data_IF_601106159975
#
_entry.id   IF_601106159975
#
_cell.length_a   1.000
_cell.length_b   1.000
_cell.length_c   1.000
_cell.angle_alpha   90.00
_cell.angle_beta   90.00
_cell.angle_gamma   90.00
#
_symmetry.space_group_name_H-M   'P 1'
#
loop_
_entity.id
_entity.type
_entity.pdbx_description
1 polymer ?
#
# COMPACT_ATOMS: atom_id res chain seq x y z
N UNK A 1 8.43 -15.35 30.06
CA UNK A 1 9.40 -16.26 28.75
C UNK A 1 7.65 -16.89 28.75
N UNK A 2 7.38 -17.50 27.68
CA UNK A 2 6.43 -18.39 27.26
C UNK A 2 7.11 -18.33 25.34
N UNK A 3 7.76 -19.50 24.67
CA UNK A 3 8.25 -19.67 23.42
C UNK A 3 6.98 -19.57 22.53
N UNK A 4 7.10 -19.93 21.29
CA UNK A 4 6.52 -20.37 20.33
C UNK A 4 6.05 -22.10 20.56
N UNK A 5 5.23 -22.87 19.46
CA UNK A 5 4.62 -24.28 19.68
C UNK A 5 3.86 -24.48 17.92
N UNK A 6 4.25 -24.03 17.13
CA UNK A 6 4.72 -25.24 16.07
C UNK A 6 3.76 -25.59 15.47
N UNK A 7 3.69 -25.36 13.97
CA UNK A 7 2.77 -26.44 12.95
C UNK A 7 2.92 -27.91 13.31
N UNK A 8 1.34 -28.53 13.04
CA UNK A 8 1.47 -29.71 12.61
C UNK A 8 0.21 -30.34 11.89
N UNK A 9 0.47 -30.44 10.84
CA UNK A 9 -0.55 -31.11 9.98
C UNK A 9 0.09 -31.70 8.67
N UNK A 10 0.44 -32.82 8.61
CA UNK A 10 1.06 -33.67 7.64
C UNK A 10 -0.49 -34.49 6.84
N UNK A 11 -0.57 -34.24 5.47
CA UNK A 11 -1.07 -34.71 4.84
C UNK A 11 -0.19 -35.42 3.66
N UNK A 12 -0.29 -36.32 4.34
CA UNK A 12 0.22 -37.74 3.56
C UNK A 12 -0.56 -37.83 1.94
N UNK A 13 0.28 -38.09 1.29
CA UNK A 13 -0.75 -38.61 -0.44
C UNK A 13 0.23 -39.57 -1.03
N UNK A 14 0.88 -40.45 -0.75
CA UNK A 14 1.94 -41.16 -1.83
C UNK A 14 0.29 -42.77 -2.23
N UNK A 15 0.79 -42.38 -4.13
CA UNK A 15 0.44 -43.22 -4.76
C UNK A 15 0.88 -43.61 -5.98
N UNK A 16 2.31 -44.42 -6.39
CA UNK A 16 2.88 -45.33 -6.83
C UNK A 16 2.16 -45.61 -7.91
N UNK A 17 3.33 -45.55 -8.93
CA UNK A 17 3.39 -46.92 -10.18
C UNK A 17 3.31 -46.41 -11.60
N UNK A 18 4.13 -46.11 -12.41
CA UNK A 18 4.29 -46.49 -13.58
C UNK A 18 5.70 -46.83 -14.01
N UNK A 19 6.51 -47.85 -14.04
CA UNK A 19 7.73 -47.57 -14.73
C UNK A 19 7.40 -48.40 -16.24
N UNK A 20 7.77 -47.79 -17.30
CA UNK A 20 7.89 -48.38 -18.28
C UNK A 20 9.30 -48.64 -18.97
N UNK A 21 9.78 -49.49 -19.43
CA UNK A 21 10.91 -50.31 -19.60
C UNK A 21 11.57 -49.57 -20.74
N UNK A 22 13.12 -49.51 -21.12
CA UNK A 22 13.80 -50.22 -21.87
C UNK A 22 15.65 -50.40 -21.46
N UNK A 23 15.96 -51.58 -21.56
CA UNK A 23 17.41 -51.55 -21.96
C UNK A 23 18.60 -50.76 -21.84
N UNK A 24 19.54 -51.06 -20.92
CA UNK A 24 20.95 -50.66 -20.92
C UNK A 24 21.71 -51.18 -22.14
N UNK A 25 22.75 -49.59 -22.90
CA UNK A 25 24.05 -49.66 -23.13
C UNK A 25 24.77 -48.42 -23.46
N UNK A 26 25.83 -48.19 -22.64
CA UNK A 26 26.84 -48.01 -22.93
C UNK A 26 27.77 -46.96 -23.69
N UNK A 27 28.23 -45.65 -23.91
CA UNK A 27 29.05 -44.71 -24.13
C UNK A 27 29.30 -43.90 -25.72
N UNK A 28 29.18 -43.05 -26.13
CA UNK A 28 30.57 -42.17 -26.69
C UNK A 28 30.07 -40.85 -26.89
N UNK A 29 30.64 -39.53 -26.18
CA UNK A 29 30.39 -38.35 -26.25
C UNK A 29 29.67 -37.42 -27.76
N UNK A 30 29.12 -36.52 -27.09
CA UNK A 30 29.14 -35.55 -27.83
C UNK A 30 29.43 -34.17 -27.25
N UNK A 31 30.14 -33.37 -27.09
CA UNK A 31 29.95 -32.12 -26.76
C UNK A 31 29.08 -30.72 -27.31
N UNK A 32 28.06 -30.76 -26.49
CA UNK A 32 27.46 -29.25 -26.97
C UNK A 32 27.67 -28.68 -26.14
N UNK A 33 28.15 -27.45 -26.51
CA UNK A 33 27.92 -26.02 -25.93
C UNK A 33 26.61 -25.78 -25.62
N UNK A 34 26.06 -26.12 -24.76
CA UNK A 34 24.98 -25.05 -24.07
C UNK A 34 25.70 -24.01 -23.43
N UNK A 35 25.52 -22.83 -24.59
CA UNK A 35 26.00 -21.63 -24.02
C UNK A 35 24.94 -21.21 -23.16
N UNK A 36 25.11 -20.94 -21.99
CA UNK A 36 24.07 -20.51 -21.27
C UNK A 36 24.12 -19.28 -21.26
N UNK A 37 23.09 -19.07 -21.89
CA UNK A 37 22.85 -17.40 -21.64
C UNK A 37 22.08 -17.13 -20.11
N UNK A 38 23.23 -16.69 -19.89
CA UNK A 38 23.39 -15.96 -18.28
C UNK A 38 22.38 -14.74 -19.07
N UNK A 39 20.76 -14.86 -18.58
CA UNK A 39 20.29 -13.74 -18.71
C UNK A 39 20.44 -13.06 -17.69
N UNK A 40 21.25 -11.84 -18.00
CA UNK A 40 21.78 -10.83 -16.61
C UNK A 40 20.60 -10.19 -16.69
N UNK A 41 19.31 -10.67 -15.85
CA UNK A 41 17.94 -9.93 -15.47
C UNK A 41 18.86 -8.53 -14.83
N UNK A 42 18.77 -7.58 -15.13
CA UNK A 42 18.91 -6.32 -14.75
C UNK A 42 18.55 -6.01 -13.37
N UNK A 43 19.35 -6.32 -11.89
CA UNK A 43 18.45 -6.37 -10.97
C UNK A 43 18.03 -4.92 -10.32
N UNK A 44 18.36 -3.85 -11.26
CA UNK A 44 16.89 -2.70 -10.74
C UNK A 44 15.82 -3.10 -11.81
N UNK A 45 15.81 -4.02 -12.87
CA UNK A 45 14.15 -4.63 -13.40
C UNK A 45 13.32 -5.13 -12.05
N UNK A 46 13.66 -5.62 -11.30
CA UNK A 46 13.10 -6.11 -10.48
C UNK A 46 12.21 -6.26 -8.94
N UNK A 47 13.11 -5.12 -8.84
CA UNK A 47 12.63 -3.83 -7.31
C UNK A 47 12.40 -2.63 -7.36
N UNK A 48 11.27 -2.25 -6.80
CA UNK A 48 10.26 -0.86 -6.73
C UNK A 48 11.53 0.05 -5.47
N UNK A 49 11.31 0.75 -5.95
CA UNK A 49 12.02 2.18 -5.02
C UNK A 49 10.86 3.17 -4.63
N UNK A 50 10.46 3.23 -3.34
CA UNK A 50 9.78 4.70 -2.74
C UNK A 50 10.76 5.08 -2.01
N UNK A 51 10.56 6.28 -1.98
CA UNK A 51 11.36 7.23 -1.06
C UNK A 51 10.06 7.69 -0.14
N UNK A 52 10.20 7.91 0.97
CA UNK A 52 8.95 8.58 1.84
C UNK A 52 10.31 9.79 3.12
N UNK A 53 8.96 10.92 2.93
CA UNK A 53 9.86 11.91 3.00
C UNK A 53 9.97 11.74 5.03
N UNK A 54 11.20 12.90 5.15
CA UNK A 54 11.59 12.92 6.38
C UNK A 54 10.09 13.04 7.56
N UNK A 55 9.44 14.11 7.39
CA UNK A 55 8.20 14.06 8.18
C UNK A 55 7.27 13.28 8.69
N UNK A 56 7.58 12.23 7.12
CA UNK A 56 6.32 10.57 8.02
C UNK A 56 6.94 9.66 9.20
N UNK A 57 8.45 10.54 9.46
CA UNK A 57 8.87 9.61 10.85
C UNK A 57 9.97 10.61 12.14
N UNK A 58 8.74 11.94 11.97
CA UNK A 58 9.01 12.72 13.19
C UNK A 58 8.91 11.85 14.75
N UNK A 59 9.49 12.05 15.48
CA UNK A 59 9.31 11.51 16.69
C UNK A 59 9.59 10.33 16.81
N UNK A 60 10.07 9.47 16.19
CA UNK A 60 10.21 7.97 15.64
C UNK A 60 12.07 8.22 15.61
N UNK A 61 11.81 6.28 16.26
CA UNK A 61 13.36 5.85 15.94
C UNK A 61 13.73 5.61 14.85
N UNK A 62 14.68 6.06 13.73
CA UNK A 62 14.74 5.93 12.60
C UNK A 62 15.21 4.48 12.93
N UNK A 63 16.23 3.84 13.22
CA UNK A 63 16.94 2.51 13.65
C UNK A 63 16.20 1.45 13.81
N UNK A 64 14.95 2.01 14.55
CA UNK A 64 13.77 0.99 14.29
C UNK A 64 13.03 1.00 13.46
N UNK A 65 12.69 2.15 12.81
CA UNK A 65 11.80 2.02 11.38
C UNK A 65 12.52 1.35 10.34
N UNK A 66 13.93 1.51 10.18
CA UNK A 66 14.32 0.68 9.69
C UNK A 66 14.76 -0.90 9.48
N UNK A 67 15.19 -1.24 10.82
CA UNK A 67 14.84 -2.54 11.34
C UNK A 67 13.64 -3.29 11.06
N UNK A 68 12.85 -2.54 11.25
CA UNK A 68 11.30 -3.55 10.94
C UNK A 68 11.06 -3.42 9.50
N UNK A 69 11.04 -2.49 8.98
CA UNK A 69 11.03 -2.42 7.15
C UNK A 69 11.92 -4.00 6.54
N UNK A 70 13.22 -4.19 7.31
CA UNK A 70 13.69 -5.33 7.03
C UNK A 70 13.49 -6.72 7.16
N UNK A 71 12.79 -6.51 8.11
CA UNK A 71 12.15 -7.95 8.73
C UNK A 71 10.89 -8.19 7.86
N UNK A 72 9.93 -6.88 7.86
CA UNK A 72 9.39 -6.97 6.94
C UNK A 72 9.19 -7.73 5.19
N UNK A 73 10.29 -7.71 4.71
CA UNK A 73 10.49 -8.31 3.10
C UNK A 73 11.12 -7.17 2.50
N UNK A 74 11.71 -6.02 3.15
CA UNK A 74 12.54 -5.09 2.15
C UNK A 74 13.80 -5.17 2.13
N UNK A 75 14.25 -5.22 1.38
CA UNK A 75 15.61 -5.51 0.93
C UNK A 75 16.62 -4.44 1.63
N UNK A 76 16.48 -3.38 1.24
CA UNK A 76 17.39 -2.13 1.74
C UNK A 76 16.78 -1.21 2.01
N UNK A 77 17.10 -0.46 2.85
CA UNK A 77 16.27 0.81 3.35
C UNK A 77 17.80 1.72 3.08
N UNK A 78 17.67 2.95 2.81
CA UNK A 78 18.75 4.14 2.37
C UNK A 78 18.00 5.69 3.04
N UNK A 79 19.13 5.43 4.22
CA UNK A 79 18.66 7.12 4.98
C UNK A 79 19.67 8.18 3.58
N UNK A 80 18.53 9.03 3.32
CA UNK A 80 18.83 10.46 2.42
C UNK A 80 19.55 11.50 3.23
N UNK A 81 20.76 12.15 2.37
CA UNK A 81 21.04 12.89 3.61
C UNK A 81 20.29 14.47 3.87
N UNK A 82 18.89 14.33 2.95
CA UNK A 82 17.58 15.66 3.30
C UNK A 82 16.57 14.80 4.48
N UNK A 83 17.28 13.49 4.82
CA UNK A 83 16.46 12.61 6.05
C UNK A 83 15.25 12.11 5.78
N UNK A 84 14.76 11.94 4.30
CA UNK A 84 14.33 10.87 3.45
C UNK A 84 14.79 9.70 3.73
N UNK A 85 13.60 8.13 3.81
CA UNK A 85 13.86 6.91 3.98
C UNK A 85 13.46 6.40 2.14
N UNK A 86 14.47 5.93 1.70
CA UNK A 86 14.29 5.08 0.13
C UNK A 86 14.30 3.75 0.77
N UNK A 87 13.28 3.12 0.19
CA UNK A 87 12.90 1.21 0.95
C UNK A 87 13.13 0.68 -0.92
N UNK A 88 13.50 0.08 -1.41
CA UNK A 88 13.79 -0.83 -1.83
C UNK A 88 13.39 -2.48 -1.72
N UNK A 89 12.70 -2.42 -2.39
CA UNK A 89 11.55 -3.98 -2.25
C UNK A 89 11.40 -5.01 -3.76
N UNK A 90 11.06 -6.11 -3.31
CA UNK A 90 10.53 -6.74 -4.74
C UNK A 90 9.34 -6.52 -4.99
N UNK A 91 8.88 -6.31 -6.48
CA UNK A 91 7.77 -6.00 -6.92
C UNK A 91 6.47 -6.74 -5.97
N UNK A 92 6.93 -7.98 -5.71
CA UNK A 92 5.91 -8.87 -4.87
C UNK A 92 5.23 -8.39 -4.11
N UNK A 93 6.36 -7.86 -3.06
CA UNK A 93 6.16 -7.28 -1.71
C UNK A 93 5.34 -5.56 -1.48
N UNK A 94 6.09 -5.16 -3.16
CA UNK A 94 5.11 -3.45 -3.38
C UNK A 94 4.11 -3.79 -3.55
N UNK A 95 3.36 -4.68 -4.09
CA UNK A 95 2.08 -5.26 -4.60
C UNK A 95 1.05 -5.87 -3.32
N UNK A 96 1.70 -6.08 -2.75
CA UNK A 96 1.28 -7.24 -1.11
C UNK A 96 1.10 -5.93 -0.28
N UNK A 97 2.11 -5.30 0.25
CA UNK A 97 2.38 -3.59 0.57
C UNK A 97 0.96 -2.68 0.18
N UNK A 98 0.50 -2.25 -1.55
CA UNK A 98 -0.11 -1.92 -2.05
C UNK A 98 -1.73 -2.32 -1.78
N UNK A 99 -1.42 -3.23 -1.71
CA UNK A 99 -3.01 -4.52 -1.37
C UNK A 99 -3.68 -4.10 0.26
N UNK A 100 -2.84 -3.90 1.23
CA UNK A 100 -2.94 -3.99 2.74
C UNK A 100 -3.19 -2.53 2.19
N UNK A 101 -2.67 -1.57 2.27
CA UNK A 101 -2.90 -0.35 1.70
C UNK A 101 -4.48 -0.14 1.36
N UNK A 102 -4.92 -0.54 -0.14
CA UNK A 102 -6.04 -1.00 -0.72
C UNK A 102 -7.18 -1.24 0.10
N UNK A 103 -6.84 -2.33 1.21
CA UNK A 103 -7.80 -2.91 2.34
C UNK A 103 -7.98 -2.06 3.18
N UNK A 104 -7.00 -1.39 4.03
CA UNK A 104 -7.49 -0.15 4.93
C UNK A 104 -8.45 0.69 4.90
N UNK A 105 -7.81 1.46 3.86
CA UNK A 105 -8.62 2.59 3.26
C UNK A 105 -10.06 2.73 3.24
N UNK A 106 -10.83 0.91 2.33
CA UNK A 106 -11.76 0.56 2.03
C UNK A 106 -12.16 0.02 3.49
N UNK A 107 -11.29 -0.72 4.37
CA UNK A 107 -12.11 -1.04 5.57
C UNK A 107 -12.65 0.67 6.27
N UNK A 108 -11.83 1.91 6.44
CA UNK A 108 -11.88 2.82 6.84
C UNK A 108 -13.11 3.43 6.11
N UNK A 109 -13.84 3.50 4.79
CA UNK A 109 -14.57 3.83 4.54
C UNK A 109 -15.88 2.92 4.78
N UNK A 110 -16.12 1.82 4.88
CA UNK A 110 -17.02 1.39 5.89
C UNK A 110 -16.86 1.14 7.19
N UNK A 111 -16.36 1.57 7.51
CA UNK A 111 -16.39 1.51 9.46
C UNK A 111 -16.64 3.15 9.37
N UNK A 112 -16.72 4.06 8.60
CA UNK A 112 -16.74 5.73 8.07
C UNK A 112 -18.61 5.57 8.61
N UNK A 113 -19.06 4.96 7.29
CA UNK A 113 -20.44 4.54 6.54
C UNK A 113 -21.21 3.86 8.07
N UNK A 114 -20.54 2.94 9.08
CA UNK A 114 -21.27 2.20 9.61
C UNK A 114 -21.06 2.20 11.14
N UNK A 115 -20.13 2.71 11.36
CA UNK A 115 -19.99 3.38 12.76
C UNK A 115 -21.07 3.87 14.04
N UNK A 116 -21.41 5.04 12.94
CA UNK A 116 -22.59 5.92 13.32
C UNK A 116 -21.61 6.85 13.99
N UNK A 117 -20.66 7.34 14.43
CA UNK A 117 -19.68 8.65 14.26
C UNK A 117 -19.58 9.36 13.63
N UNK A 118 -20.21 9.18 12.30
CA UNK A 118 -19.86 10.36 11.22
C UNK A 118 -21.64 10.43 10.67
N UNK A 119 -22.88 11.06 11.64
CA UNK A 119 -23.96 10.70 10.99
C UNK A 119 -24.96 11.28 10.14
N UNK A 120 -23.90 12.05 9.61
CA UNK A 120 -23.97 13.28 8.12
C UNK A 120 -23.47 12.09 6.95
N UNK A 121 -22.84 11.34 7.07
CA UNK A 121 -22.05 10.84 5.99
C UNK A 121 -22.64 9.27 5.63
N UNK A 122 -23.57 9.55 4.39
CA UNK A 122 -24.43 8.74 3.79
C UNK A 122 -23.65 7.67 2.64
N UNK A 123 -22.83 7.98 2.05
CA UNK A 123 -21.54 7.29 1.42
C UNK A 123 -20.35 7.93 0.77
N UNK A 124 -19.71 6.68 0.77
CA UNK A 124 -18.35 7.41 0.28
C UNK A 124 -18.08 6.27 -0.91
N UNK A 125 -17.56 7.21 -2.09
CA UNK A 125 -16.79 6.64 -3.31
C UNK A 125 -15.48 7.20 -3.52
N UNK A 126 -14.78 6.92 -4.36
CA UNK A 126 -13.30 6.81 -4.61
C UNK A 126 -12.96 6.65 -5.98
N UNK A 127 -12.03 7.12 -6.14
CA UNK A 127 -11.34 6.50 -8.08
C UNK A 127 -10.29 5.38 -7.70
N UNK A 128 -9.71 4.62 -8.76
CA UNK A 128 -8.72 3.48 -7.91
C UNK A 128 -7.68 3.78 -7.70
N UNK A 129 -7.37 5.45 -7.86
CA UNK A 129 -5.87 5.84 -7.12
C UNK A 129 -6.14 6.34 -5.68
N UNK A 130 -7.58 6.62 -5.36
CA UNK A 130 -7.32 7.09 -3.96
C UNK A 130 -7.04 8.45 -4.16
N UNK A 131 -6.91 9.12 -5.01
CA UNK A 131 -6.63 10.63 -5.23
C UNK A 131 -7.92 11.67 -5.38
N UNK A 132 -9.09 11.14 -5.23
CA UNK A 132 -10.59 11.64 -4.99
C UNK A 132 -11.04 10.42 -4.54
N UNK A 133 -11.65 11.46 -4.14
CA UNK A 133 -12.99 10.97 -2.53
C UNK A 133 -14.32 11.75 -2.93
N UNK A 134 -15.20 10.88 -3.38
CA UNK A 134 -16.82 12.00 -2.61
C UNK A 134 -17.30 11.53 -2.04
N UNK A 135 -17.55 12.03 -0.64
CA UNK A 135 -18.55 12.43 0.34
C UNK A 135 -19.84 12.47 0.05
N UNK A 136 -20.75 11.29 -0.14
CA UNK A 136 -22.56 11.78 0.29
C UNK A 136 -23.10 12.10 1.51
N UNK A 137 -23.34 13.13 1.43
CA UNK A 137 -23.86 13.96 3.06
C UNK A 137 -25.03 14.66 2.84
N UNK A 138 -26.24 14.01 3.99
CA UNK A 138 -26.79 14.95 4.39
C UNK A 138 -26.17 16.51 4.97
N UNK A 139 -26.55 17.78 4.00
CA UNK A 139 -25.55 19.06 3.52
C UNK A 139 -26.26 19.51 4.93
N UNK A 140 -27.60 19.31 6.06
CA UNK A 140 -27.31 20.25 6.97
C UNK A 140 -27.08 19.55 8.30
N UNK A 141 -26.97 18.16 8.72
CA UNK A 141 -26.39 17.79 9.34
C UNK A 141 -24.82 18.19 9.45
N UNK A 142 -24.46 17.79 8.10
CA UNK A 142 -22.60 17.83 8.14
C UNK A 142 -22.64 18.79 8.55
N UNK A 143 -23.01 20.15 7.88
CA UNK A 143 -22.81 21.51 8.28
C UNK A 143 -22.82 22.19 9.37
N UNK A 144 -23.48 21.07 10.78
CA UNK A 144 -23.85 21.52 11.79
C UNK A 144 -23.00 20.37 12.73
N UNK A 145 -21.82 19.77 12.11
CA UNK A 145 -21.79 18.56 13.28
C UNK A 145 -19.87 18.91 12.72
N UNK A 146 -19.39 17.70 13.32
CA UNK A 146 -17.94 17.74 13.14
C UNK A 146 -17.63 16.53 12.24
N UNK A 147 -18.69 16.07 11.54
CA UNK A 147 -18.08 14.95 10.51
C UNK A 147 -16.82 15.16 9.46
N UNK A 148 -17.07 16.92 8.78
CA UNK A 148 -16.18 17.11 8.38
C UNK A 148 -14.61 16.72 8.52
N UNK A 149 -14.36 16.22 9.46
CA UNK A 149 -13.30 15.95 10.15
C UNK A 149 -12.91 14.61 9.46
N UNK A 150 -13.77 13.59 8.96
CA UNK A 150 -13.67 12.57 8.36
C UNK A 150 -13.06 12.79 7.05
N UNK A 151 -12.72 13.81 6.54
CA UNK A 151 -12.12 14.17 5.20
C UNK A 151 -10.76 14.70 5.44
N UNK A 152 -9.60 14.66 6.59
CA UNK A 152 -8.77 14.29 6.95
C UNK A 152 -8.00 13.45 6.83
N UNK A 153 -8.96 12.16 7.54
CA UNK A 153 -8.73 10.97 7.10
C UNK A 153 -8.23 10.50 6.17
N UNK A 154 -9.72 10.39 4.86
CA UNK A 154 -8.99 10.26 3.93
C UNK A 154 -7.98 10.83 2.75
N UNK A 155 -8.12 12.75 3.27
CA UNK A 155 -6.95 13.17 2.84
C UNK A 155 -5.44 12.57 2.91
N UNK A 156 -5.60 12.16 3.85
CA UNK A 156 -3.97 11.51 4.56
C UNK A 156 -3.80 9.87 4.15
N UNK A 157 -4.79 9.10 3.91
CA UNK A 157 -4.89 8.27 4.02
C UNK A 157 -4.43 7.88 2.03
N UNK A 158 -5.41 8.46 1.26
CA UNK A 158 -5.21 8.28 0.08
C UNK A 158 -4.04 9.24 -0.20
N UNK A 159 -3.31 10.10 0.28
CA UNK A 159 -1.76 10.71 0.05
C UNK A 159 -0.66 9.47 0.72
N UNK A 160 -0.89 8.73 1.64
CA UNK A 160 -0.41 7.48 1.37
C UNK A 160 -0.29 6.73 0.64
N UNK A 161 -1.25 6.68 0.62
CA UNK A 161 -1.33 5.08 -1.03
C UNK A 161 -0.59 5.96 -1.89
N UNK A 162 -1.04 6.90 -2.55
CA UNK A 162 0.28 7.80 -4.12
C UNK A 162 1.32 7.54 -3.75
N UNK A 163 2.06 8.21 -2.30
CA UNK A 163 3.37 7.75 -2.43
C UNK A 163 4.07 6.32 -2.51
N UNK A 164 3.27 5.61 -1.87
CA UNK A 164 3.85 3.99 -1.79
C UNK A 164 3.45 3.74 -3.24
N UNK A 165 2.36 4.04 -4.07
CA UNK A 165 2.67 4.08 -5.52
C UNK A 165 3.74 4.59 -6.49
N UNK A 166 4.32 5.09 -5.81
CA UNK A 166 5.36 5.39 -6.16
C UNK A 166 5.39 7.17 -6.89
N UNK A 167 4.17 8.04 -6.23
CA UNK A 167 3.92 9.26 -6.76
C UNK A 167 5.12 9.99 -5.61
N UNK A 168 5.60 11.06 -6.30
CA UNK A 168 6.22 12.26 -5.89
C UNK A 168 5.54 12.78 -4.35
N UNK A 169 6.50 12.97 -3.38
CA UNK A 169 5.52 13.40 -1.99
C UNK A 169 5.36 14.86 -2.27
N UNK A 170 5.83 16.07 -2.83
CA UNK A 170 5.53 17.04 -3.49
C UNK A 170 4.22 17.41 -4.34
N UNK A 171 4.41 16.16 -5.36
CA UNK A 171 3.21 16.74 -5.93
C UNK A 171 1.94 15.59 -5.51
N UNK A 172 2.15 15.22 -4.54
CA UNK A 172 0.77 14.00 -4.03
C UNK A 172 -0.22 14.97 -3.33
N UNK A 173 -1.50 14.79 -4.25
CA UNK A 173 -2.89 15.49 -4.11
C UNK A 173 -4.40 14.50 -3.66
N UNK A 174 -4.64 15.08 -2.58
CA UNK A 174 -5.93 14.04 -2.80
C UNK A 174 -7.21 15.61 -2.24
N UNK A 175 -7.91 15.00 -3.55
CA UNK A 175 -9.67 16.15 -3.66
C UNK A 175 -10.29 15.07 -3.05
N UNK A 176 -11.40 15.78 -2.16
CA UNK A 176 -12.37 15.43 -1.53
C UNK A 176 -13.62 16.39 -1.86
N UNK A 177 -14.62 15.50 -2.65
CA UNK A 177 -15.91 16.26 -3.05
C UNK A 177 -16.84 15.99 -2.10
N UNK A 178 -17.33 17.15 -1.62
CA UNK A 178 -18.69 16.73 -0.90
C UNK A 178 -19.75 17.29 -1.43
N UNK A 179 -20.60 16.16 -1.35
CA UNK A 179 -21.81 16.16 -2.23
C UNK A 179 -23.42 15.98 -1.73
N UNK A 180 -23.77 17.00 -1.59
CA UNK A 180 -25.59 16.89 -1.10
C UNK A 180 -25.99 15.77 -1.69
N UNK A 181 -27.17 14.85 -0.56
CA UNK A 181 -27.75 13.88 -0.82
C UNK A 181 -29.06 14.49 -1.59
N UNK A 182 -29.58 15.31 -1.06
CA UNK A 182 -30.82 16.12 -1.73
C UNK A 182 -30.57 16.36 -3.12
N UNK A 183 -29.85 17.27 -3.36
CA UNK A 183 -29.78 17.57 -4.57
C UNK A 183 -28.75 16.92 -5.55
N UNK A 184 -27.77 16.17 -4.93
CA UNK A 184 -26.75 15.86 -5.78
C UNK A 184 -25.73 16.20 -6.43
N UNK A 185 -25.84 17.44 -6.02
CA UNK A 185 -24.74 18.65 -6.59
C UNK A 185 -23.61 18.68 -5.35
N UNK A 186 -22.21 18.64 -5.73
CA UNK A 186 -20.89 19.11 -5.35
C UNK A 186 -20.88 20.61 -4.50
N UNK A 187 -20.94 20.70 -3.31
CA UNK A 187 -21.22 22.14 -2.68
C UNK A 187 -20.10 22.32 -2.34
N UNK A 188 -18.80 21.73 -1.90
CA UNK A 188 -17.58 21.89 -1.34
C UNK A 188 -16.72 21.01 -2.40
N UNK A 189 -15.51 21.20 -2.06
CA UNK A 189 -14.35 20.35 -2.39
C UNK A 189 -13.18 21.26 -1.56
N UNK A 190 -12.53 19.75 -1.26
CA UNK A 190 -12.04 20.39 -0.35
C UNK A 190 -10.36 19.19 -1.01
N UNK A 191 -8.70 20.02 -0.81
CA UNK A 191 -7.50 19.81 -1.37
C UNK A 191 -6.67 19.44 -0.27
N UNK A 192 -6.51 18.40 -0.20
CA UNK A 192 -4.94 17.84 0.60
C UNK A 192 -3.65 17.81 -0.46
N UNK A 193 -2.77 18.64 0.24
CA UNK A 193 -2.29 18.97 2.01
C UNK A 193 -2.85 20.35 1.53
N UNK A 194 -3.00 21.20 0.61
CA UNK A 194 -3.64 22.40 0.88
C UNK A 194 -4.17 22.80 1.80
N UNK A 195 -5.53 22.37 2.18
CA UNK A 195 -6.00 22.96 3.24
C UNK A 195 -5.82 22.38 4.66
N UNK A 196 -4.79 21.79 4.88
CA UNK A 196 -3.84 22.10 6.26
C UNK A 196 -3.07 23.17 6.58
N UNK A 197 -2.25 23.20 5.53
CA UNK A 197 -1.01 24.55 5.37
C UNK A 197 -1.74 25.71 5.09
N UNK A 198 -2.99 25.81 4.85
CA UNK A 198 -3.88 27.32 5.02
C UNK A 198 -4.54 27.38 6.61
N UNK A 199 -4.64 26.59 7.39
CA UNK A 199 -5.28 26.52 8.66
C UNK A 199 -3.85 26.77 9.46
N UNK A 200 -2.45 26.37 8.91
CA UNK A 200 -1.34 26.99 9.89
C UNK A 200 -0.99 29.06 9.72
N UNK A 201 -1.98 29.10 8.91
CA UNK A 201 -1.25 30.93 8.67
C UNK A 201 -2.38 31.62 9.34
N UNK A 202 -3.32 31.33 10.17
CA UNK A 202 -4.29 32.03 10.93
C UNK A 202 -4.05 31.79 12.34
#
# INVERSE_FOLDING_TARGET
>A
MRKFGFIMLILAIAVLAACSSNEQKASTETKDEKKNEEVSVDKGLLNVEVTLPASMFEGEDIDSVIAEAKKDGVKEVTKNEDGSLTYKMSKSKHKEMMKELETNVKDTIEETKTSGDFASIKDITHNDSFSEFTLLVDKSAYENSMDGFASIGFGMSGMIYQMFNGSDADNTKVTILIKDEATQETFDEIVYPDALEDSDTK
#
